data_IF_047533714850
#
_entry.id   IF_047533714850
#
_cell.length_a   1.000
_cell.length_b   1.000
_cell.length_c   1.000
_cell.angle_alpha   90.00
_cell.angle_beta   90.00
_cell.angle_gamma   90.00
#
_symmetry.space_group_name_H-M   'P 1'
#
loop_
_entity.id
_entity.type
_entity.pdbx_description
1 polymer ?
#
# COMPACT_ATOMS: atom_id res chain seq x y z
N UNK A 1 21.48 14.96 -8.34
CA UNK A 1 19.89 14.39 -8.99
C UNK A 1 18.72 13.54 -8.26
N UNK A 2 17.78 14.29 -8.69
CA UNK A 2 16.69 13.82 -8.38
C UNK A 2 16.31 12.01 -7.98
N UNK A 3 15.74 11.42 -7.77
CA UNK A 3 15.59 10.07 -7.80
C UNK A 3 15.05 9.54 -9.04
N UNK A 4 15.41 8.81 -9.50
CA UNK A 4 14.52 8.10 -10.96
C UNK A 4 13.22 7.15 -10.25
N UNK A 5 12.03 7.21 -10.88
CA UNK A 5 11.51 6.39 -10.20
C UNK A 5 11.44 4.70 -10.92
N UNK A 6 11.41 3.68 -10.54
CA UNK A 6 11.72 2.25 -10.76
C UNK A 6 10.60 2.18 -11.79
N UNK A 7 9.36 2.47 -11.31
CA UNK A 7 8.02 2.29 -12.54
C UNK A 7 7.28 3.45 -12.42
N UNK A 8 6.53 3.30 -13.27
CA UNK A 8 5.26 4.25 -13.62
C UNK A 8 3.93 3.60 -13.81
N UNK A 9 2.72 3.89 -13.24
CA UNK A 9 1.76 3.65 -13.74
C UNK A 9 0.51 4.56 -12.33
N UNK A 10 -0.70 3.97 -12.82
CA UNK A 10 -1.68 4.47 -11.76
C UNK A 10 -2.62 4.39 -10.66
N UNK A 11 -3.14 4.56 -9.85
CA UNK A 11 -4.01 4.44 -8.95
C UNK A 11 -5.45 4.25 -9.46
N UNK A 12 -6.19 3.05 -9.38
CA UNK A 12 -7.31 3.14 -9.85
C UNK A 12 -8.52 3.02 -8.81
N UNK A 13 -9.54 3.63 -8.84
CA UNK A 13 -10.81 3.19 -7.63
C UNK A 13 -12.09 4.02 -7.97
N UNK A 14 -13.19 3.79 -8.11
CA UNK A 14 -14.24 4.77 -8.80
C UNK A 14 -14.53 5.34 -9.86
N UNK A 15 -13.92 4.68 -10.90
CA UNK A 15 -13.60 5.48 -12.22
C UNK A 15 -12.26 6.64 -12.10
N UNK A 16 -11.86 7.28 -10.79
CA UNK A 16 -10.72 8.32 -10.66
C UNK A 16 -9.17 7.14 -11.11
N UNK A 17 -8.52 7.92 -11.92
CA UNK A 17 -7.36 7.55 -12.36
C UNK A 17 -6.11 8.38 -11.23
N UNK A 18 -4.59 8.04 -10.60
CA UNK A 18 -4.49 8.85 -10.04
C UNK A 18 -2.69 8.77 -10.59
N UNK A 19 -2.35 9.09 -11.75
CA UNK A 19 -0.90 8.90 -12.10
C UNK A 19 0.30 8.81 -11.09
N UNK A 20 0.68 7.76 -10.70
CA UNK A 20 2.14 7.70 -9.64
C UNK A 20 3.21 7.09 -10.41
N UNK A 21 4.28 7.38 -9.62
CA UNK A 21 5.84 6.75 -10.27
C UNK A 21 6.10 5.89 -8.65
N UNK A 22 7.15 4.94 -8.50
CA UNK A 22 7.20 4.03 -7.96
C UNK A 22 8.65 4.49 -7.22
N UNK A 23 9.18 5.22 -5.91
CA UNK A 23 10.34 5.28 -5.84
C UNK A 23 11.03 4.15 -4.90
N UNK A 24 12.11 3.68 -4.56
CA UNK A 24 12.87 2.96 -3.37
C UNK A 24 12.49 3.57 -2.67
N UNK A 25 11.89 3.22 -1.22
CA UNK A 25 12.47 3.63 -0.19
C UNK A 25 13.37 3.21 0.27
N UNK A 26 14.29 4.01 0.83
CA UNK A 26 15.64 3.39 1.29
C UNK A 26 15.87 2.86 2.69
N UNK A 27 16.66 1.63 2.39
CA UNK A 27 16.62 0.44 3.21
C UNK A 27 16.32 -0.62 2.67
N UNK A 28 16.55 -1.34 1.30
CA UNK A 28 17.36 -2.70 0.96
C UNK A 28 16.24 -3.82 2.21
N UNK A 29 15.45 -3.94 1.28
CA UNK A 29 15.27 -5.69 1.18
C UNK A 29 14.55 -6.23 0.25
N UNK A 30 15.06 -6.58 -1.23
CA UNK A 30 14.40 -7.05 -2.27
C UNK A 30 13.68 -8.20 -2.28
N UNK A 31 12.32 -8.26 -3.02
CA UNK A 31 11.95 -9.15 -3.27
C UNK A 31 10.54 -9.09 -4.60
N UNK A 32 11.08 -7.99 -5.67
CA UNK A 32 10.10 -8.37 -6.87
C UNK A 32 11.14 -9.44 -7.56
N UNK A 33 10.21 -10.44 -7.90
CA UNK A 33 11.26 -11.74 -8.66
C UNK A 33 10.97 -11.31 -9.81
N UNK A 34 12.31 -11.15 -10.51
CA UNK A 34 12.84 -10.65 -11.59
C UNK A 34 12.94 -9.31 -12.25
N UNK A 35 13.86 -8.64 -12.20
CA UNK A 35 14.80 -7.46 -12.98
C UNK A 35 14.95 -7.29 -14.25
N UNK A 36 13.83 -7.71 -15.13
CA UNK A 36 14.09 -7.77 -16.25
C UNK A 36 13.71 -6.26 -17.18
N UNK A 37 15.01 -5.78 -17.23
CA UNK A 37 14.95 -4.13 -18.07
C UNK A 37 13.95 -3.19 -17.59
N UNK A 38 14.73 -2.22 -16.89
CA UNK A 38 14.46 -0.78 -16.93
C UNK A 38 15.18 0.04 -17.68
N UNK A 39 14.17 -0.14 -19.01
CA UNK A 39 14.64 0.61 -20.56
C UNK A 39 13.20 1.75 -19.66
N UNK A 40 13.94 2.99 -19.75
CA UNK A 40 12.53 4.09 -19.91
C UNK A 40 12.26 4.49 -21.49
N UNK A 41 10.62 3.98 -21.26
CA UNK A 41 9.79 3.97 -21.80
C UNK A 41 8.58 4.63 -21.48
N UNK A 42 8.82 6.09 -22.44
CA UNK A 42 6.88 6.66 -21.29
C UNK A 42 5.81 5.62 -21.35
N UNK A 43 5.30 5.70 -19.90
CA UNK A 43 4.39 5.08 -19.82
C UNK A 43 3.76 4.40 -20.85
N UNK A 44 3.45 3.61 -21.61
CA UNK A 44 2.16 3.08 -22.00
C UNK A 44 1.55 2.43 -20.33
N UNK A 45 0.22 2.78 -20.29
CA UNK A 45 -0.30 2.43 -18.97
C UNK A 45 -0.64 1.48 -18.88
N UNK A 46 0.41 0.61 -18.66
CA UNK A 46 -0.05 -0.76 -18.75
C UNK A 46 0.29 -1.17 -16.89
N UNK A 47 0.57 -0.56 -16.17
CA UNK A 47 0.26 -1.06 -14.68
C UNK A 47 -0.39 -0.11 -13.95
N UNK A 48 -1.33 -1.05 -13.13
CA UNK A 48 -3.17 -0.87 -12.58
C UNK A 48 -2.71 -0.72 -11.21
N UNK A 49 -2.66 -0.34 -10.35
CA UNK A 49 -2.79 -0.40 -8.87
C UNK A 49 -4.12 -0.31 -8.69
N UNK A 50 -5.33 -1.29 -8.40
CA UNK A 50 -6.96 -0.88 -8.42
C UNK A 50 -6.67 -0.88 -7.23
N UNK A 51 -7.33 -0.30 -6.51
CA UNK A 51 -7.96 0.08 -4.77
C UNK A 51 -9.58 -0.64 -4.98
N UNK A 52 -9.85 -1.81 -4.12
CA UNK A 52 -10.68 -2.34 -4.27
C UNK A 52 -11.80 -2.43 -3.33
N UNK A 53 -10.82 -1.92 -2.04
CA UNK A 53 -12.09 -0.51 -0.78
C UNK A 53 -11.06 -0.16 0.06
N UNK A 54 -11.61 1.06 0.63
CA UNK A 54 -11.08 2.09 1.69
C UNK A 54 -11.99 1.53 3.43
N UNK A 55 -10.97 0.88 3.74
CA UNK A 55 -11.01 0.77 4.95
C UNK A 55 -9.97 1.30 6.23
N UNK A 56 -10.22 1.26 7.65
CA UNK A 56 -9.86 2.06 8.84
C UNK A 56 -8.51 1.53 8.64
N UNK A 57 -7.43 2.22 9.49
CA UNK A 57 -6.45 1.91 9.08
C UNK A 57 -6.11 0.60 10.33
N UNK A 58 -6.65 0.55 11.42
CA UNK A 58 -7.10 0.07 12.16
C UNK A 58 -7.36 -1.39 12.13
N UNK A 59 -7.80 -1.62 11.39
CA UNK A 59 -8.21 -2.75 10.64
C UNK A 59 -7.44 -4.48 10.02
N UNK A 60 -6.28 -2.87 9.76
CA UNK A 60 -5.48 -4.09 9.18
C UNK A 60 -4.10 -4.22 10.21
N UNK A 61 -3.90 -5.52 10.50
CA UNK A 61 -2.48 -5.46 11.43
C UNK A 61 -1.57 -5.78 10.89
N UNK A 62 -0.51 -4.92 11.69
CA UNK A 62 0.48 -4.39 10.92
C UNK A 62 1.76 -5.94 10.96
N UNK A 63 1.53 -7.17 11.58
CA UNK A 63 1.93 -8.28 10.96
C UNK A 63 1.69 -8.57 9.48
N UNK A 64 0.55 -7.88 9.24
CA UNK A 64 0.76 -8.72 7.47
C UNK A 64 1.36 -7.49 6.33
N UNK A 65 2.00 -6.61 7.20
CA UNK A 65 3.05 -5.28 5.94
C UNK A 65 4.14 -6.11 5.61
N UNK A 66 4.22 -6.32 4.35
CA UNK A 66 5.86 -7.66 4.08
C UNK A 66 7.17 -6.28 3.70
N UNK A 67 6.03 -5.27 2.79
CA UNK A 67 7.73 -4.41 1.83
C UNK A 67 6.43 -2.82 1.53
N UNK A 68 7.18 -1.81 2.08
CA UNK A 68 6.86 -0.68 1.58
C UNK A 68 7.54 -0.45 0.47
N UNK A 69 6.93 0.17 -0.77
CA UNK A 69 7.63 1.27 -1.65
C UNK A 69 6.72 2.88 -1.64
N UNK A 70 7.48 3.69 -1.87
CA UNK A 70 6.76 5.23 -2.11
C UNK A 70 6.90 5.30 -2.94
N UNK A 71 5.42 6.40 -3.00
CA UNK A 71 4.85 6.44 -4.23
C UNK A 71 5.28 8.21 -4.84
N UNK A 72 5.49 8.19 -5.77
CA UNK A 72 4.91 10.11 -6.09
C UNK A 72 4.48 10.49 -7.34
N UNK A 73 4.14 11.67 -7.09
CA UNK A 73 3.00 12.02 -8.14
C UNK A 73 4.20 11.69 -9.60
N UNK A 74 3.16 11.86 -10.45
CA UNK A 74 3.94 11.52 -12.10
C UNK A 74 2.62 12.10 -12.74
N UNK A 75 2.69 13.24 -13.15
CA UNK A 75 1.90 14.46 -13.98
C UNK A 75 0.85 15.04 -13.00
N UNK A 76 0.13 14.63 -13.10
CA UNK A 76 -0.90 16.21 -12.32
C UNK A 76 -0.66 15.20 -10.86
N UNK A 77 0.12 16.55 -10.40
CA UNK A 77 0.16 16.57 -8.73
C UNK A 77 -1.47 16.63 -7.79
N UNK A 78 -2.29 17.48 -8.20
CA UNK A 78 -3.09 17.92 -7.66
C UNK A 78 -3.78 16.45 -7.20
N UNK A 79 -4.46 15.24 -8.22
CA UNK A 79 -5.26 14.08 -8.03
C UNK A 79 -4.32 13.48 -7.19
N UNK A 80 -3.15 13.50 -6.79
CA UNK A 80 -2.01 12.97 -5.82
C UNK A 80 -2.34 13.47 -4.70
N UNK A 81 -1.86 14.59 -4.37
CA UNK A 81 -1.94 15.59 -3.06
C UNK A 81 -3.53 15.06 -2.40
N UNK A 82 -4.39 15.23 -3.50
CA UNK A 82 -5.99 15.03 -2.93
C UNK A 82 -5.75 13.58 -2.06
N UNK A 83 -5.60 12.65 -2.73
CA UNK A 83 -5.51 11.30 -2.37
C UNK A 83 -5.08 11.16 -1.16
N UNK A 84 -3.95 11.59 -1.54
CA UNK A 84 -3.03 11.13 -0.25
C UNK A 84 -3.71 11.98 1.30
N UNK A 85 -3.80 13.44 1.23
CA UNK A 85 -4.93 14.45 1.64
C UNK A 85 -6.03 13.20 2.36
N UNK A 86 -6.76 12.97 1.57
CA UNK A 86 -7.96 11.93 1.66
C UNK A 86 -8.01 10.68 2.55
N UNK A 87 -7.28 10.27 2.45
CA UNK A 87 -6.93 8.92 3.34
C UNK A 87 -6.64 9.22 4.50
N UNK A 88 -5.11 9.98 4.81
CA UNK A 88 -5.02 10.92 5.70
C UNK A 88 -6.10 11.37 6.89
N UNK A 89 -6.79 12.20 6.59
CA UNK A 89 -7.76 13.26 6.56
C UNK A 89 -9.09 11.98 7.66
N UNK A 90 -9.23 10.84 7.15
CA UNK A 90 -10.05 10.11 6.89
C UNK A 90 -9.74 9.04 7.77
N UNK A 91 -8.18 8.43 8.12
CA UNK A 91 -7.94 7.49 8.84
C UNK A 91 -8.52 6.33 7.93
N UNK A 92 -8.28 6.53 6.74
CA UNK A 92 -8.33 5.24 5.97
C UNK A 92 -7.23 4.85 4.67
N UNK A 93 -7.31 3.51 4.90
CA UNK A 93 -5.82 2.93 4.04
C UNK A 93 -7.23 2.10 2.69
N UNK A 94 -6.28 2.20 1.36
CA UNK A 94 -6.85 1.48 0.73
C UNK A 94 -6.25 0.41 0.08
N UNK A 95 -7.15 -0.96 0.13
CA UNK A 95 -6.91 -2.49 -0.24
C UNK A 95 -6.57 -2.28 -1.66
N UNK A 96 -5.46 -2.70 -2.04
CA UNK A 96 -5.21 -2.68 -3.28
C UNK A 96 -4.72 -3.62 -4.28
N UNK A 97 -4.87 -3.83 -5.08
CA UNK A 97 -4.78 -5.09 -6.04
C UNK A 97 -3.62 -4.95 -6.94
N UNK A 98 -2.74 -5.23 -7.36
CA UNK A 98 -2.00 -5.14 -8.58
C UNK A 98 -1.10 -6.28 -9.02
N UNK A 99 -1.00 -6.23 -10.47
CA UNK A 99 -0.37 -7.23 -11.04
C UNK A 99 1.70 -6.63 -11.90
N UNK A 100 2.30 -7.24 -11.39
CA UNK A 100 3.98 -7.22 -11.68
C UNK A 100 4.69 -8.54 -12.59
N UNK A 101 5.13 -8.94 -13.26
CA UNK A 101 5.73 -9.89 -13.98
C UNK A 101 4.55 -11.29 -13.97
N UNK A 102 3.39 -11.25 -14.53
CA UNK A 102 1.98 -11.93 -14.03
C UNK A 102 2.05 -12.75 -13.24
N UNK A 103 2.39 -12.25 -11.99
CA UNK A 103 2.31 -12.16 -10.29
C UNK A 103 1.06 -10.98 -9.46
N UNK A 104 0.22 -11.94 -9.28
CA UNK A 104 -1.11 -10.92 -8.27
C UNK A 104 -0.29 -10.79 -7.19
N UNK A 105 -0.69 -9.11 -6.69
CA UNK A 105 0.02 -9.28 -5.52
C UNK A 105 -1.21 -8.42 -4.55
N UNK A 106 -2.02 -8.59 -3.53
CA UNK A 106 -2.55 -7.53 -2.48
C UNK A 106 -1.89 -6.78 -1.14
N UNK A 107 -2.22 -5.55 -1.39
CA UNK A 107 -1.43 -4.82 -0.50
C UNK A 107 -2.45 -3.66 0.15
N UNK A 108 -1.91 -2.29 0.71
CA UNK A 108 -2.39 -1.57 1.37
C UNK A 108 -1.88 -0.20 0.80
N UNK A 109 -2.71 0.95 0.59
CA UNK A 109 -2.20 2.45 0.07
C UNK A 109 -2.80 3.05 1.19
N UNK A 110 -1.31 3.72 1.12
CA UNK A 110 -1.67 4.82 2.83
C UNK A 110 -1.35 6.09 2.11
N UNK A 111 -1.80 7.10 2.66
CA UNK A 111 -1.60 8.56 2.46
C UNK A 111 -0.96 9.15 4.06
N UNK A 112 -0.14 8.52 4.98
CA UNK A 112 0.93 9.06 6.17
C UNK A 112 1.51 10.02 5.66
N UNK A 113 1.57 11.40 6.45
CA UNK A 113 2.57 12.70 6.28
C UNK A 113 2.36 13.16 4.57
N UNK A 114 0.87 13.28 4.12
CA UNK A 114 0.93 13.53 2.76
C UNK A 114 1.36 12.60 1.43
N UNK A 115 2.44 11.46 1.99
CA UNK A 115 3.32 11.27 1.62
C UNK A 115 2.27 9.62 0.94
N UNK A 116 2.12 8.84 -0.45
CA UNK A 116 1.59 7.88 -0.97
C UNK A 116 2.44 6.69 -0.45
N UNK A 117 2.28 5.54 0.20
CA UNK A 117 3.13 4.64 0.72
C UNK A 117 2.28 3.25 0.10
N UNK A 118 3.02 2.08 -0.68
CA UNK A 118 2.34 1.29 -1.31
C UNK A 118 2.87 -0.01 -0.19
N UNK A 119 2.15 -0.95 0.34
CA UNK A 119 2.82 -1.81 1.39
C UNK A 119 2.21 -3.19 0.61
N UNK A 120 3.37 -3.87 0.56
CA UNK A 120 2.59 -5.45 0.03
C UNK A 120 2.04 -6.29 1.27
N UNK A 121 0.87 -7.30 0.74
CA UNK A 121 0.59 -7.83 1.68
C UNK A 121 0.71 -9.51 2.14
N UNK A 122 1.69 -9.93 3.05
CA UNK A 122 1.88 -11.00 3.08
C UNK A 122 1.25 -11.89 2.84
N UNK A 123 0.76 -12.74 1.89
CA UNK A 123 -0.46 -13.89 1.43
C UNK A 123 0.07 -14.78 2.93
N UNK A 124 -0.44 -14.97 3.80
CA UNK A 124 -0.54 -16.17 4.97
C UNK A 124 -1.02 -17.49 4.33
N UNK A 125 -0.01 -18.08 3.92
CA UNK A 125 -0.20 -19.45 3.88
C UNK A 125 -1.70 -20.32 4.64
N UNK A 126 -2.68 -20.79 4.07
CA UNK A 126 -4.08 -21.15 4.78
C UNK A 126 -4.76 -20.58 5.70
N UNK A 127 -4.81 -19.26 5.33
CA UNK A 127 -6.46 -18.98 6.27
C UNK A 127 -7.61 -19.45 5.65
N UNK A 128 -7.92 -21.32 5.70
CA UNK A 128 -9.17 -21.32 6.31
C UNK A 128 -9.76 -20.20 6.82
N UNK A 129 -10.87 -20.22 6.71
CA UNK A 129 -12.15 -18.78 7.30
C UNK A 129 -11.65 -18.61 8.78
N UNK A 130 -11.05 -17.39 9.14
CA UNK A 130 -11.38 -16.86 10.40
C UNK A 130 -12.00 -16.56 10.29
N UNK A 131 -13.51 -16.91 11.45
CA UNK A 131 -14.20 -15.80 11.96
C UNK A 131 -13.74 -14.73 12.44
N UNK A 132 -14.57 -13.71 12.48
CA UNK A 132 -13.90 -12.14 13.04
C UNK A 132 -13.63 -12.93 15.15
N UNK A 133 -12.70 -12.67 14.96
CA UNK A 133 -12.30 -12.94 16.33
C UNK A 133 -12.91 -11.63 16.86
N UNK A 134 -14.02 -11.93 17.55
CA UNK A 134 -13.97 -10.56 18.41
C UNK A 134 -13.54 -11.22 19.63
N UNK A 135 -12.13 -10.27 19.63
CA UNK A 135 -11.84 -9.98 21.24
C UNK A 135 -12.70 -9.70 21.84
N UNK A 136 -13.39 -10.07 23.06
CA UNK A 136 -13.83 -9.77 23.97
C UNK A 136 -13.12 -8.74 24.49
N UNK A 137 -13.46 -7.09 24.50
CA UNK A 137 -12.83 -6.25 25.57
C UNK A 137 -12.70 -6.45 26.89
N UNK A 138 -12.01 -8.04 27.28
CA UNK A 138 -11.44 -7.83 28.82
C UNK A 138 -10.88 -6.36 28.98
N UNK A 139 -11.18 -5.60 29.78
CA UNK A 139 -10.49 -4.49 29.94
C UNK A 139 -9.74 -5.13 31.33
N UNK A 140 -8.13 -5.06 30.83
CA UNK A 140 -7.30 -5.37 31.67
C UNK A 140 -7.36 -4.57 33.01
N UNK A 141 -7.39 -4.38 34.19
CA UNK A 141 -7.58 -3.78 34.72
C UNK A 141 -5.44 -3.16 35.28
N UNK A 142 -5.96 -1.82 35.43
CA UNK A 142 -4.54 -1.64 35.54
C UNK A 142 -3.58 -2.39 36.52
N UNK A 143 -4.06 -3.09 37.69
CA UNK A 143 -3.55 -3.92 38.67
C UNK A 143 -2.54 -5.09 37.85
N UNK A 144 -3.63 -5.93 36.97
CA UNK A 144 -2.55 -6.93 36.07
C UNK A 144 -1.36 -6.50 35.80
N UNK A 145 -1.63 -5.15 34.90
CA UNK A 145 0.27 -4.30 34.31
C UNK A 145 1.40 -4.28 34.75
N UNK A 146 0.77 -4.38 36.24
CA UNK A 146 1.71 -3.67 37.22
C UNK A 146 2.64 -4.98 38.33
N UNK A 147 2.52 -6.26 37.76
CA UNK A 147 2.97 -7.14 38.57
C UNK A 147 3.87 -8.34 37.16
N UNK A 148 4.13 -7.57 36.12
CA UNK A 148 4.80 -8.48 35.09
C UNK A 148 6.17 -7.94 34.89
#
# INVERSE_FOLDING_TARGET
>A
MAPRAIWTGCIRFGGVSVPVGLYPAERSHRRIDDPGQLDAVEPASGHVIEVLDFVREDRIDLRFYDFSHRLGPHGDDRKYAALATALQKMQRVGVCQWTVGGKSYLGVLTGAGGILSLFTLRRKNGARHADPLILSQAALDERELSAA
#
